data_IF_215893622424
#
_entry.id   IF_215893622424
#
_cell.length_a   1.000
_cell.length_b   1.000
_cell.length_c   1.000
_cell.angle_alpha   90.00
_cell.angle_beta   90.00
_cell.angle_gamma   90.00
#
_symmetry.space_group_name_H-M   'P 1'
#
loop_
_entity.id
_entity.type
_entity.pdbx_description
1 polymer ?
#
# COMPACT_ATOMS: atom_id res chain seq x y z
N UNK A 1 18.43 43.56 25.75
CA UNK A 1 19.02 42.29 26.73
C UNK A 1 18.21 41.86 27.65
N UNK A 2 17.69 40.63 27.10
CA UNK A 2 16.53 39.67 27.90
C UNK A 2 17.08 38.08 27.25
N UNK A 3 17.40 37.67 28.72
CA UNK A 3 18.31 36.34 28.75
C UNK A 3 17.19 35.34 29.27
N UNK A 4 17.52 34.38 28.88
CA UNK A 4 16.32 32.80 29.16
C UNK A 4 15.24 33.08 28.71
N UNK A 5 14.54 31.52 28.34
CA UNK A 5 14.16 30.55 29.29
C UNK A 5 14.35 29.60 28.26
N UNK A 6 14.99 28.19 28.52
CA UNK A 6 14.83 26.84 27.39
C UNK A 6 13.45 26.33 27.61
N UNK A 7 12.71 26.45 26.92
CA UNK A 7 11.36 25.43 27.02
C UNK A 7 11.80 23.95 27.30
N UNK A 8 12.23 23.33 28.21
CA UNK A 8 12.04 21.82 28.62
C UNK A 8 10.50 22.10 29.23
N UNK A 9 9.80 21.58 28.36
CA UNK A 9 8.57 20.74 28.15
C UNK A 9 8.35 19.72 28.76
N UNK A 10 8.16 19.41 29.87
CA UNK A 10 7.84 18.19 30.80
C UNK A 10 6.63 17.24 30.37
N UNK A 11 7.72 16.15 29.41
CA UNK A 11 7.22 14.94 28.44
C UNK A 11 6.62 14.14 29.89
N UNK A 12 5.46 13.80 29.08
CA UNK A 12 4.42 13.17 30.39
C UNK A 12 5.59 11.40 29.61
N UNK A 13 5.43 10.47 31.23
CA UNK A 13 6.59 9.23 30.95
C UNK A 13 5.63 8.13 29.70
N UNK A 14 4.34 8.89 29.41
CA UNK A 14 3.54 7.57 28.38
C UNK A 14 3.94 8.47 27.19
N UNK A 15 4.22 9.52 27.12
CA UNK A 15 5.03 10.12 25.41
C UNK A 15 6.63 9.46 25.00
N UNK A 16 6.99 9.16 26.12
CA UNK A 16 8.17 8.42 25.84
C UNK A 16 8.26 6.95 25.67
N UNK A 17 7.74 6.01 26.61
CA UNK A 17 7.95 4.73 26.76
C UNK A 17 7.43 3.95 25.55
N UNK A 18 6.85 4.64 24.72
CA UNK A 18 6.41 4.25 23.54
C UNK A 18 7.10 3.98 22.22
N UNK A 19 7.85 5.44 22.29
CA UNK A 19 8.73 5.98 21.23
C UNK A 19 10.24 4.88 21.24
N UNK A 20 10.48 5.22 22.63
CA UNK A 20 11.07 4.16 23.21
C UNK A 20 11.37 2.59 22.92
N UNK A 21 10.52 2.14 23.03
CA UNK A 21 10.21 0.73 22.52
C UNK A 21 10.78 -0.22 21.16
N UNK A 22 9.78 1.45 20.22
CA UNK A 22 10.24 0.61 19.06
C UNK A 22 11.50 1.50 19.08
N UNK A 23 12.46 2.13 19.00
CA UNK A 23 13.31 2.75 18.94
C UNK A 23 14.66 1.80 19.81
N UNK A 24 14.35 1.16 20.43
CA UNK A 24 15.30 0.10 21.35
C UNK A 24 15.11 -1.04 20.09
N UNK A 25 13.72 -1.39 19.90
CA UNK A 25 13.54 -2.94 19.02
C UNK A 25 14.33 -2.37 17.30
N UNK A 26 14.43 -1.50 17.58
CA UNK A 26 14.98 -0.85 15.94
C UNK A 26 16.44 -1.13 16.25
N UNK A 27 17.06 -0.72 17.49
CA UNK A 27 18.35 -0.88 17.45
C UNK A 27 19.07 -2.26 17.86
N UNK A 28 18.31 -2.91 18.35
CA UNK A 28 18.28 -4.39 17.79
C UNK A 28 18.56 -5.59 16.97
N UNK A 29 17.50 -5.00 16.21
CA UNK A 29 17.47 -5.19 14.67
C UNK A 29 18.78 -4.96 14.31
N UNK A 30 19.42 -3.84 14.37
CA UNK A 30 20.41 -3.49 13.49
C UNK A 30 21.92 -3.57 14.07
N UNK A 31 21.74 -4.26 15.34
CA UNK A 31 22.69 -4.94 16.18
C UNK A 31 22.60 -6.67 15.43
N UNK A 32 21.27 -6.96 15.20
CA UNK A 32 21.73 -8.40 14.47
C UNK A 32 22.28 -8.19 12.95
N UNK A 33 21.82 -7.00 12.28
CA UNK A 33 22.83 -6.77 10.99
C UNK A 33 24.55 -6.75 10.91
N UNK A 34 24.46 -5.92 12.36
CA UNK A 34 25.91 -5.85 12.28
C UNK A 34 26.76 -7.14 12.66
N UNK A 35 26.42 -7.65 13.70
CA UNK A 35 26.57 -8.83 14.37
C UNK A 35 26.78 -9.82 13.59
N UNK A 36 25.74 -10.11 12.16
CA UNK A 36 25.63 -11.48 11.50
C UNK A 36 26.11 -10.73 10.22
N UNK A 37 26.56 -10.28 9.36
CA UNK A 37 26.82 -9.62 8.33
C UNK A 37 26.90 -10.54 6.92
N UNK A 38 27.33 -11.50 7.01
CA UNK A 38 26.66 -12.85 6.21
C UNK A 38 25.53 -13.01 6.13
N UNK A 39 24.96 -13.29 7.41
CA UNK A 39 23.52 -13.94 7.02
C UNK A 39 23.05 -13.04 6.59
N UNK A 40 22.84 -11.56 6.89
CA UNK A 40 21.75 -10.59 6.42
C UNK A 40 22.71 -10.69 5.07
N UNK A 41 23.50 -10.39 4.64
CA UNK A 41 23.88 -10.06 3.12
C UNK A 41 23.14 -11.16 2.46
N UNK A 42 23.22 -12.32 2.38
CA UNK A 42 22.63 -13.95 2.08
C UNK A 42 21.09 -13.51 2.02
N UNK A 43 20.55 -12.83 3.29
CA UNK A 43 19.23 -12.84 3.08
C UNK A 43 18.88 -11.42 1.99
N UNK A 44 19.27 -10.49 1.84
CA UNK A 44 19.44 -9.38 1.27
C UNK A 44 19.03 -10.02 -0.16
N UNK A 45 20.52 -10.42 -0.70
CA UNK A 45 20.02 -11.21 -1.94
C UNK A 45 19.15 -12.15 -2.52
N UNK A 46 18.90 -13.00 -1.27
CA UNK A 46 18.01 -14.04 -1.74
C UNK A 46 17.15 -12.97 -1.87
N UNK A 47 16.15 -11.93 -1.22
CA UNK A 47 15.36 -10.88 -1.51
C UNK A 47 15.18 -10.40 -2.77
N UNK A 48 16.41 -10.11 -3.18
CA UNK A 48 16.67 -9.50 -4.30
C UNK A 48 15.90 -10.36 -5.45
N UNK A 49 16.82 -11.41 -5.34
CA UNK A 49 16.58 -12.60 -6.38
C UNK A 49 15.44 -12.59 -6.79
N UNK A 50 14.66 -13.22 -5.17
CA UNK A 50 13.00 -12.93 -5.78
C UNK A 50 11.96 -11.62 -5.87
N UNK A 51 12.41 -10.84 -5.84
CA UNK A 51 12.16 -10.09 -6.19
C UNK A 51 12.04 -9.54 -7.83
N UNK A 52 13.36 -10.38 -8.25
CA UNK A 52 13.82 -9.83 -9.64
C UNK A 52 13.00 -10.67 -10.45
N UNK A 53 13.28 -11.91 -10.00
CA UNK A 53 12.74 -13.15 -10.67
C UNK A 53 11.18 -13.14 -10.88
N UNK A 54 10.54 -13.31 -9.84
CA UNK A 54 8.95 -13.12 -9.65
C UNK A 54 8.56 -11.78 -9.51
N UNK A 55 8.79 -10.93 -8.33
CA UNK A 55 7.82 -10.05 -8.20
C UNK A 55 8.29 -8.99 -9.94
N UNK A 56 8.89 -8.71 -9.94
CA UNK A 56 8.79 -7.54 -11.61
C UNK A 56 8.12 -8.38 -12.65
N UNK A 57 9.08 -9.10 -12.74
CA UNK A 57 7.98 -9.75 -14.33
C UNK A 57 6.81 -9.79 -14.15
N UNK A 58 5.94 -10.40 -12.66
CA UNK A 58 4.46 -10.41 -12.88
C UNK A 58 3.48 -9.38 -12.19
N UNK A 59 4.83 -8.54 -11.36
CA UNK A 59 3.87 -6.87 -11.29
C UNK A 59 3.57 -6.15 -12.27
N UNK A 60 4.94 -5.76 -12.95
CA UNK A 60 5.16 -4.84 -13.91
C UNK A 60 3.56 -5.22 -15.18
N UNK A 61 3.75 -5.74 -15.77
CA UNK A 61 2.52 -6.26 -16.99
C UNK A 61 1.73 -5.95 -16.54
N UNK A 62 0.98 -6.20 -15.26
CA UNK A 62 -0.09 -6.05 -14.93
C UNK A 62 -0.20 -4.05 -14.70
N UNK A 63 0.68 -3.89 -13.83
CA UNK A 63 0.55 -2.27 -13.88
C UNK A 63 0.33 -2.01 -15.08
N UNK A 64 1.20 -2.06 -16.36
CA UNK A 64 0.77 -1.30 -17.70
C UNK A 64 -0.27 -2.06 -17.91
N UNK A 65 -0.68 -2.79 -18.13
CA UNK A 65 -2.08 -2.83 -18.18
C UNK A 65 -2.97 -2.13 -17.76
N UNK A 66 -3.38 -2.38 -16.38
CA UNK A 66 -3.98 -1.60 -15.31
C UNK A 66 -3.76 -0.28 -15.94
N UNK A 67 -3.12 0.21 -15.94
CA UNK A 67 -2.78 2.10 -16.51
C UNK A 67 -3.04 1.97 -18.18
N UNK A 68 -3.02 1.30 -19.05
CA UNK A 68 -3.77 1.40 -20.48
C UNK A 68 -4.83 1.66 -20.28
N UNK A 69 -5.73 0.59 -19.05
CA UNK A 69 -7.04 0.31 -19.09
C UNK A 69 -7.72 1.08 -18.50
N UNK A 70 -7.42 2.35 -17.61
CA UNK A 70 -7.23 3.45 -17.12
C UNK A 70 -7.57 4.60 -18.19
N UNK A 71 -6.18 4.67 -18.42
CA UNK A 71 -6.12 5.84 -20.00
C UNK A 71 -7.07 5.48 -20.91
N UNK A 72 -7.61 4.25 -21.58
CA UNK A 72 -8.20 4.25 -22.41
C UNK A 72 -9.72 4.04 -22.09
N UNK A 73 -10.31 4.99 -21.26
CA UNK A 73 -11.40 5.29 -20.56
C UNK A 73 -12.38 4.08 -20.76
N UNK A 74 -11.76 2.43 -20.67
CA UNK A 74 -12.35 1.21 -20.37
C UNK A 74 -12.67 0.97 -18.72
N UNK A 75 -12.04 1.54 -17.94
CA UNK A 75 -12.67 1.89 -16.53
C UNK A 75 -13.80 2.73 -16.15
N UNK A 76 -14.21 3.69 -17.21
CA UNK A 76 -15.68 4.87 -16.95
C UNK A 76 -16.64 3.88 -17.67
N UNK A 77 -16.46 2.86 -18.47
CA UNK A 77 -17.34 2.02 -19.20
C UNK A 77 -17.77 0.23 -18.38
N UNK A 78 -16.90 0.04 -17.36
CA UNK A 78 -16.80 -0.99 -16.67
C UNK A 78 -17.64 -0.43 -15.63
N UNK A 79 -17.26 1.03 -14.83
CA UNK A 79 -18.15 1.87 -14.13
C UNK A 79 -19.22 1.84 -14.07
N UNK A 80 -19.51 2.01 -15.53
CA UNK A 80 -21.52 2.34 -15.72
C UNK A 80 -21.99 0.82 -15.34
N UNK A 81 -21.38 -0.64 -16.24
CA UNK A 81 -21.95 -1.65 -15.94
C UNK A 81 -21.90 -1.86 -14.53
N UNK A 82 -21.12 -1.63 -13.50
CA UNK A 82 -20.65 -1.97 -12.10
C UNK A 82 -21.42 -0.98 -10.96
N UNK A 83 -21.93 -0.16 -11.82
CA UNK A 83 -22.63 1.26 -10.96
C UNK A 83 -23.69 0.13 -9.88
N UNK A 84 -24.46 -0.37 -10.88
CA UNK A 84 -25.64 -0.87 -9.92
C UNK A 84 -25.48 -1.95 -9.08
N UNK A 85 -24.52 -2.49 -8.97
CA UNK A 85 -23.72 -3.33 -7.60
C UNK A 85 -23.23 -2.45 -6.80
N UNK A 86 -21.93 -1.53 -6.89
CA UNK A 86 -21.04 -1.07 -6.43
C UNK A 86 -22.08 0.35 -5.13
N UNK A 87 -22.94 0.75 -5.78
CA UNK A 87 -24.05 1.92 -5.26
C UNK A 87 -24.95 1.06 -3.70
N UNK A 88 -25.61 -0.08 -4.11
CA UNK A 88 -26.45 -0.79 -2.92
C UNK A 88 -24.83 -1.33 -2.31
N UNK A 89 -24.40 -1.83 -2.14
CA UNK A 89 -23.06 -3.09 -1.35
C UNK A 89 -22.25 -2.09 -0.92
N UNK A 90 -21.54 -0.90 -1.65
CA UNK A 90 -20.05 -0.25 -0.76
C UNK A 90 -20.66 1.32 -1.24
N UNK A 91 -21.62 1.65 -1.39
CA UNK A 91 -22.30 3.39 -1.96
C UNK A 91 -20.64 3.47 -2.25
N UNK A 92 -20.34 3.39 -3.50
CA UNK A 92 -19.02 3.73 -4.30
C UNK A 92 -19.23 4.02 -5.51
N UNK A 93 -19.37 4.77 -6.18
CA UNK A 93 -19.26 5.25 -7.62
C UNK A 93 -18.71 3.71 -8.55
N UNK A 94 -19.89 3.38 -8.92
CA UNK A 94 -19.23 2.51 -10.30
C UNK A 94 -17.97 2.50 -11.21
N UNK A 95 -17.49 4.05 -10.99
CA UNK A 95 -15.77 3.49 -11.58
C UNK A 95 -14.98 3.10 -10.31
N UNK A 96 -15.68 3.28 -9.09
CA UNK A 96 -14.31 2.29 -8.20
C UNK A 96 -14.51 1.15 -8.29
N UNK A 97 -15.45 0.29 -9.16
CA UNK A 97 -15.46 -1.28 -9.21
C UNK A 97 -14.53 -1.52 -10.16
N UNK A 98 -14.26 -1.50 -10.85
CA UNK A 98 -12.90 -1.95 -11.53
C UNK A 98 -11.60 -1.84 -10.32
N UNK A 99 -11.60 -0.33 -9.82
CA UNK A 99 -10.26 -0.35 -8.84
C UNK A 99 -10.38 -1.39 -8.26
N UNK A 100 -11.69 -1.53 -7.38
CA UNK A 100 -11.80 -2.27 -6.26
C UNK A 100 -11.20 -3.77 -6.88
N UNK A 101 -11.85 -4.61 -8.05
CA UNK A 101 -11.05 -6.05 -8.93
C UNK A 101 -9.52 -5.71 -9.04
N UNK A 102 -8.92 -5.14 -9.71
CA UNK A 102 -7.45 -4.67 -9.63
C UNK A 102 -7.06 -4.68 -8.55
N UNK A 103 -7.93 -4.03 -7.54
CA UNK A 103 -6.85 -4.15 -5.98
C UNK A 103 -6.67 -5.43 -5.46
N UNK A 104 -7.84 -6.44 -5.92
CA UNK A 104 -7.80 -7.89 -5.12
C UNK A 104 -7.01 -8.39 -5.97
N UNK A 105 -6.30 -7.88 -7.45
CA UNK A 105 -5.72 -9.55 -7.97
C UNK A 105 -4.46 -8.17 -7.66
N UNK A 106 -4.30 -7.36 -7.45
CA UNK A 106 -2.71 -6.75 -7.55
C UNK A 106 -2.12 -6.48 -6.09
N UNK A 107 -3.04 -6.09 -4.99
CA UNK A 107 -3.16 -5.35 -3.58
C UNK A 107 -2.86 -3.75 -4.13
N UNK A 108 -2.05 -3.51 -2.89
CA UNK A 108 -1.04 -2.11 -2.36
C UNK A 108 0.41 -2.31 -3.35
N UNK A 109 1.37 -1.03 -3.87
CA UNK A 109 0.45 0.28 -3.85
C UNK A 109 -0.44 0.65 -5.04
N UNK A 110 -0.50 -0.30 -6.31
CA UNK A 110 -1.28 0.43 -7.66
C UNK A 110 -2.76 1.00 -7.40
N UNK A 111 -3.31 0.51 -6.16
CA UNK A 111 -5.21 0.71 -5.71
C UNK A 111 -5.00 2.25 -4.98
N UNK A 112 -3.80 2.93 -4.54
CA UNK A 112 -3.99 3.65 -3.91
C UNK A 112 -3.47 5.02 -5.21
N UNK A 113 -2.70 4.49 -5.83
CA UNK A 113 -2.03 5.28 -7.52
C UNK A 113 -3.47 5.87 -8.05
N UNK A 114 -4.45 5.04 -8.28
CA UNK A 114 -5.72 4.52 -9.46
C UNK A 114 -6.71 5.42 -8.49
N UNK A 115 -6.88 4.82 -7.00
CA UNK A 115 -8.09 6.07 -6.41
C UNK A 115 -7.35 7.45 -6.20
N UNK A 116 -6.76 7.68 -6.34
CA UNK A 116 -5.85 9.16 -6.56
C UNK A 116 -6.16 10.07 -8.08
N UNK A 117 -5.99 8.83 -8.72
CA UNK A 117 -6.55 9.37 -10.21
C UNK A 117 -7.91 9.63 -10.53
N UNK A 118 -8.89 8.74 -10.23
CA UNK A 118 -10.49 9.03 -9.69
C UNK A 118 -10.54 10.20 -8.95
N UNK A 119 -9.75 10.47 -8.33
CA UNK A 119 -9.85 11.79 -7.42
C UNK A 119 -9.48 12.64 -8.24
N UNK A 120 -8.63 12.40 -8.39
CA UNK A 120 -8.19 13.92 -9.61
C UNK A 120 -9.07 14.31 -10.65
N UNK A 121 -9.34 13.23 -11.53
CA UNK A 121 -10.12 13.22 -12.12
C UNK A 121 -11.82 13.70 -12.01
N UNK A 122 -12.04 14.11 -10.48
CA UNK A 122 -13.45 14.28 -10.11
C UNK A 122 -14.19 13.04 -10.45
N UNK A 123 -14.01 12.13 -10.39
CA UNK A 123 -14.80 10.37 -10.27
C UNK A 123 -14.91 10.54 -9.48
N UNK A 124 -14.91 10.61 -8.35
CA UNK A 124 -15.11 10.09 -6.81
C UNK A 124 -14.94 11.24 -5.68
N UNK A 125 -15.83 11.81 -4.76
CA UNK A 125 -15.80 12.66 -4.11
C UNK A 125 -14.76 12.14 -2.84
N UNK A 126 -14.33 13.12 -1.62
CA UNK A 126 -13.22 12.71 -0.94
C UNK A 126 -13.62 11.41 0.27
N UNK A 127 -14.66 11.24 0.27
CA UNK A 127 -15.28 10.45 1.54
C UNK A 127 -15.07 8.91 0.54
N UNK A 128 -16.10 9.01 -0.94
CA UNK A 128 -15.84 7.77 -1.53
C UNK A 128 -13.81 7.37 -1.58
N UNK A 129 -13.72 8.24 -2.01
CA UNK A 129 -12.09 7.90 -2.44
C UNK A 129 -11.83 7.05 -0.54
N UNK A 130 -11.79 7.93 0.31
CA UNK A 130 -11.30 7.41 1.94
C UNK A 130 -12.38 5.71 2.13
N UNK A 131 -13.79 5.77 1.68
CA UNK A 131 -13.94 4.28 1.49
C UNK A 131 -13.51 3.57 0.77
N UNK A 132 -13.13 3.79 -0.71
CA UNK A 132 -12.41 2.81 -1.58
C UNK A 132 -11.08 2.51 -1.27
N UNK A 133 -10.20 3.75 -0.63
CA UNK A 133 -8.53 3.59 0.09
C UNK A 133 -8.72 2.24 0.72
N UNK A 134 -10.58 2.31 2.09
CA UNK A 134 -10.22 1.07 3.51
C UNK A 134 -10.31 -0.41 2.41
N UNK A 135 -11.72 -0.09 1.50
CA UNK A 135 -11.65 -1.39 0.73
C UNK A 135 -10.78 -2.29 0.13
N UNK A 136 -9.61 -1.51 -0.60
CA UNK A 136 -8.54 -1.82 -1.56
C UNK A 136 -7.12 -1.75 -0.66
N UNK A 137 -7.30 -1.24 0.32
CA UNK A 137 -5.78 -1.15 1.42
C UNK A 137 -5.42 -2.62 1.65
N UNK A 138 -5.96 -3.62 0.96
CA UNK A 138 -5.51 -4.93 1.61
C UNK A 138 -4.07 -5.68 1.10
N UNK A 139 -3.65 -6.35 1.41
CA UNK A 139 -3.09 -7.34 1.13
C UNK A 139 -3.68 -8.53 -0.11
N UNK A 140 -3.41 -8.54 -1.18
CA UNK A 140 -4.62 -8.92 -2.03
C UNK A 140 -4.79 -10.23 -1.86
N UNK A 141 -5.72 -11.01 -1.82
CA UNK A 141 -6.41 -12.47 -1.75
C UNK A 141 -5.48 -13.24 -2.43
N UNK A 142 -5.23 -12.44 -4.21
CA UNK A 142 -4.83 -13.49 -4.86
C UNK A 142 -3.00 -13.17 -5.06
N UNK A 143 -2.45 -11.98 -4.13
CA UNK A 143 -1.11 -12.15 -4.13
C UNK A 143 -0.75 -13.23 -2.53
N UNK A 144 -1.39 -12.96 -1.68
CA UNK A 144 -1.59 -14.01 -0.48
C UNK A 144 -1.59 -15.28 -1.24
N UNK A 145 -2.55 -16.03 -1.77
CA UNK A 145 -2.39 -17.32 -2.30
C UNK A 145 -2.17 -17.57 -3.65
N UNK A 146 -1.16 -16.85 -4.18
CA UNK A 146 -0.31 -17.24 -5.33
C UNK A 146 0.99 -16.62 -4.96
N UNK A 147 1.72 -15.86 -4.66
CA UNK A 147 2.93 -15.40 -4.59
C UNK A 147 3.36 -16.44 -2.56
N UNK A 148 2.18 -16.30 -1.97
CA UNK A 148 3.10 -16.49 -0.38
C UNK A 148 3.14 -18.04 -0.78
N UNK A 149 1.85 -18.72 -1.17
CA UNK A 149 1.78 -20.24 -1.26
C UNK A 149 2.53 -20.60 -2.51
N UNK A 150 3.53 -20.39 -3.20
CA UNK A 150 4.26 -20.82 -4.39
C UNK A 150 5.41 -20.49 -3.92
N UNK A 151 5.59 -19.21 -2.77
CA UNK A 151 7.40 -18.57 -2.10
C UNK A 151 7.59 -20.02 -0.83
N UNK A 152 6.54 -20.31 -0.67
CA UNK A 152 6.93 -21.39 0.86
C UNK A 152 6.98 -23.10 0.04
#
# INVERSE_FOLDING_TARGET
>A
MKRRTFFFNSYSHREIIKPGFFTTLCLLCALGVICYPAASFQAAQRGLQTWWEIVVPSLLPFFIIAELLMNLGFVAFLGTLMDPAMRPLFNLPGSSGFILAVSYLSGFPLCAILCNKLRRENQCTKDEGERLLAFTSNASPLFMLGAISMAM
#
